data_IF_954529725551
#
_entry.id   IF_954529725551
#
_cell.length_a   1.000
_cell.length_b   1.000
_cell.length_c   1.000
_cell.angle_alpha   90.00
_cell.angle_beta   90.00
_cell.angle_gamma   90.00
#
_symmetry.space_group_name_H-M   'P 1'
#
loop_
_entity.id
_entity.type
_entity.pdbx_description
1 polymer ?
#
# COMPACT_ATOMS: atom_id res chain seq x y z
N UNK A 1 66.53 35.92 20.79
CA UNK A 1 65.74 36.65 20.14
C UNK A 1 65.01 35.56 19.52
N UNK A 2 64.32 34.49 20.35
CA UNK A 2 62.87 33.92 20.43
C UNK A 2 61.91 34.15 18.62
N UNK A 3 61.94 32.66 18.26
CA UNK A 3 61.25 31.73 18.14
C UNK A 3 59.52 32.26 17.32
N UNK A 4 59.29 31.72 16.77
CA UNK A 4 58.67 30.57 16.52
C UNK A 4 58.08 29.50 15.59
N UNK A 5 58.24 28.04 15.34
CA UNK A 5 57.88 27.74 14.47
C UNK A 5 56.57 27.49 14.26
N UNK A 6 55.96 27.00 13.08
CA UNK A 6 54.65 27.43 12.71
C UNK A 6 53.86 25.64 12.97
N UNK A 7 53.08 25.55 13.84
CA UNK A 7 52.71 23.94 14.11
C UNK A 7 51.87 23.40 13.06
N UNK A 8 52.13 22.22 13.06
CA UNK A 8 51.29 21.09 12.15
C UNK A 8 49.86 21.32 12.54
N UNK A 9 49.04 20.98 11.85
CA UNK A 9 47.63 20.96 12.24
C UNK A 9 47.33 19.43 12.47
N UNK A 10 47.15 19.52 13.52
CA UNK A 10 46.76 17.93 14.07
C UNK A 10 45.25 17.80 13.76
N UNK A 11 45.37 16.44 13.11
CA UNK A 11 44.14 16.08 12.85
C UNK A 11 43.04 15.85 13.72
N UNK A 12 42.06 16.66 13.62
CA UNK A 12 40.60 16.87 15.04
C UNK A 12 40.15 15.54 14.84
N UNK A 13 39.99 14.73 15.89
CA UNK A 13 39.43 13.61 16.02
C UNK A 13 38.08 14.03 15.78
N UNK A 14 37.04 12.64 14.82
CA UNK A 14 35.71 13.41 14.60
C UNK A 14 34.44 13.41 15.86
N UNK A 15 33.86 14.43 15.48
CA UNK A 15 33.12 14.74 16.98
C UNK A 15 32.06 13.81 16.97
N UNK A 16 32.30 12.91 17.91
CA UNK A 16 31.50 11.75 18.52
C UNK A 16 29.95 12.10 18.22
N UNK A 17 29.23 13.15 18.79
CA UNK A 17 28.47 13.62 19.47
C UNK A 17 27.79 14.37 19.10
N UNK A 18 28.59 14.51 17.11
CA UNK A 18 27.20 15.23 16.44
C UNK A 18 27.06 14.27 15.76
N UNK A 19 27.75 13.21 15.20
CA UNK A 19 27.30 12.00 15.03
C UNK A 19 25.94 11.40 15.47
N UNK A 20 26.44 11.60 16.99
CA UNK A 20 25.37 11.22 18.18
C UNK A 20 23.99 11.70 17.71
N UNK A 21 24.46 13.00 17.84
CA UNK A 21 22.76 13.73 17.35
C UNK A 21 22.19 13.84 16.37
N UNK A 22 23.00 13.62 14.88
CA UNK A 22 22.37 13.33 13.39
C UNK A 22 21.64 11.94 13.46
N UNK A 23 22.06 10.86 14.84
CA UNK A 23 21.14 9.77 14.77
C UNK A 23 20.12 9.88 15.64
N UNK A 24 20.32 11.02 16.27
CA UNK A 24 18.81 10.94 17.51
C UNK A 24 17.49 11.41 16.37
N UNK A 25 17.85 12.54 15.51
CA UNK A 25 16.85 12.76 14.24
C UNK A 25 16.44 11.98 13.16
N UNK A 26 16.82 11.07 13.33
CA UNK A 26 15.96 9.88 12.53
C UNK A 26 14.56 9.92 12.93
N UNK A 27 13.58 10.95 13.10
CA UNK A 27 12.12 10.63 13.24
C UNK A 27 11.51 9.04 13.13
N UNK A 28 11.73 8.54 14.51
CA UNK A 28 11.48 7.04 14.06
C UNK A 28 9.57 7.29 13.94
N UNK A 29 9.09 7.81 12.82
CA UNK A 29 7.52 7.67 12.71
C UNK A 29 7.13 6.82 13.61
N UNK A 30 6.18 7.01 14.75
CA UNK A 30 5.59 6.36 15.81
C UNK A 30 5.00 5.09 14.74
N UNK A 31 5.28 3.85 15.05
CA UNK A 31 4.00 2.90 13.99
C UNK A 31 2.77 3.17 14.27
N UNK A 32 2.08 3.72 13.38
CA UNK A 32 0.84 4.24 13.69
C UNK A 32 0.07 2.53 13.20
N UNK A 33 -0.54 1.96 14.23
CA UNK A 33 -1.44 0.85 14.38
C UNK A 33 -2.83 0.74 13.08
N UNK A 34 -2.73 -0.28 12.05
CA UNK A 34 -3.58 0.04 10.91
C UNK A 34 -4.62 -0.16 11.40
N UNK A 35 -5.78 0.47 11.01
CA UNK A 35 -7.44 0.42 10.83
C UNK A 35 -7.53 -0.31 10.15
N UNK A 36 -7.27 -0.49 8.75
CA UNK A 36 -7.38 -1.56 7.85
C UNK A 36 -6.00 -2.81 7.46
N UNK A 37 -6.20 -3.53 7.49
CA UNK A 37 -5.35 -4.71 6.45
C UNK A 37 -5.69 -5.36 5.64
N UNK A 38 -5.32 -5.74 4.68
CA UNK A 38 -5.62 -6.50 3.48
C UNK A 38 -4.37 -7.64 3.09
N UNK A 39 -4.67 -8.88 3.37
CA UNK A 39 -4.04 -10.18 3.26
C UNK A 39 -3.98 -11.14 2.06
N UNK A 40 -3.39 -10.66 0.83
CA UNK A 40 -3.16 -11.81 -0.20
C UNK A 40 -2.45 -12.10 -0.40
N UNK A 41 -3.14 -13.61 -0.36
CA UNK A 41 -2.48 -15.38 -0.79
C UNK A 41 -3.00 -15.48 -2.44
N UNK A 42 -1.52 -15.72 -3.11
CA UNK A 42 -1.58 -16.12 -4.46
C UNK A 42 -0.77 -17.17 -4.71
N UNK A 43 -0.61 -18.35 -5.17
CA UNK A 43 0.83 -18.83 -5.64
C UNK A 43 1.93 -19.56 -4.30
N UNK A 44 0.93 -19.46 -3.03
CA UNK A 44 1.91 -19.82 -2.18
C UNK A 44 2.50 -18.57 -1.21
N UNK A 45 2.48 -17.22 -1.87
CA UNK A 45 2.80 -16.10 -1.40
C UNK A 45 1.97 -15.20 -0.98
N UNK A 46 2.39 -14.16 -0.13
CA UNK A 46 1.52 -13.71 0.70
C UNK A 46 1.63 -11.86 0.59
N UNK A 47 1.26 -11.01 0.29
CA UNK A 47 1.29 -10.04 0.41
C UNK A 47 0.25 -8.66 1.27
N UNK A 48 0.93 -8.22 1.81
CA UNK A 48 0.20 -7.39 2.93
C UNK A 48 0.01 -5.97 2.66
N UNK A 49 -0.87 -5.49 2.96
CA UNK A 49 -0.78 -3.59 2.71
C UNK A 49 -2.48 -3.32 4.19
N UNK A 50 -1.71 -2.11 4.32
CA UNK A 50 -2.56 -1.30 5.21
C UNK A 50 -3.13 -0.03 4.51
N UNK A 51 -4.38 0.37 5.58
CA UNK A 51 -4.80 1.94 5.43
C UNK A 51 -3.90 2.95 5.26
N UNK A 52 -4.13 4.12 4.39
CA UNK A 52 -2.72 5.16 3.67
C UNK A 52 -2.16 5.69 4.91
N UNK A 53 -2.97 6.19 6.09
CA UNK A 53 -2.48 6.67 7.25
C UNK A 53 -0.90 5.41 7.96
N UNK A 54 -1.37 4.02 8.15
CA UNK A 54 -0.63 3.39 8.52
C UNK A 54 0.30 2.51 6.95
N UNK A 55 -0.01 3.19 6.28
CA UNK A 55 1.43 2.25 5.33
C UNK A 55 2.83 2.70 5.37
N UNK A 56 3.82 1.97 5.13
CA UNK A 56 5.44 2.47 4.98
C UNK A 56 5.25 3.51 4.26
N UNK A 57 6.45 4.43 4.72
CA UNK A 57 6.64 5.85 3.77
C UNK A 57 6.99 5.42 2.28
N UNK A 58 8.26 3.88 2.03
CA UNK A 58 8.66 3.43 1.00
C UNK A 58 7.43 3.03 0.35
N UNK A 59 6.44 2.11 0.77
CA UNK A 59 5.16 2.37 0.25
C UNK A 59 4.21 2.69 -0.15
N UNK A 60 3.95 3.93 0.52
CA UNK A 60 3.11 5.18 0.41
C UNK A 60 3.56 6.17 -0.96
N UNK A 61 4.07 5.76 -1.92
CA UNK A 61 4.54 6.29 -3.08
C UNK A 61 3.33 6.95 -3.82
N UNK A 62 3.51 8.06 -3.20
CA UNK A 62 2.11 8.91 -4.47
C UNK A 62 2.86 9.01 -6.42
N UNK A 63 3.72 8.67 -6.04
CA UNK A 63 4.54 9.14 -7.95
C UNK A 63 4.25 7.23 -8.98
N UNK A 64 4.21 7.03 -7.87
CA UNK A 64 3.61 5.51 -8.12
C UNK A 64 1.70 5.12 -8.44
N UNK A 65 1.29 5.19 -9.54
CA UNK A 65 0.12 4.83 -9.88
C UNK A 65 -0.53 3.57 -9.52
N UNK A 66 -1.48 3.55 -9.45
CA UNK A 66 -1.80 2.11 -9.41
C UNK A 66 -2.16 1.28 -10.70
N UNK A 67 -2.65 -0.06 -10.67
CA UNK A 67 -3.14 -0.67 -11.92
C UNK A 67 -3.74 -0.29 -12.42
N UNK A 68 -4.89 1.06 -11.64
CA UNK A 68 -6.20 1.57 -12.33
C UNK A 68 -5.51 3.32 -12.31
N UNK A 69 -4.58 3.47 -12.34
CA UNK A 69 -4.39 4.77 -12.22
C UNK A 69 -5.03 5.79 -13.20
N UNK A 70 -5.53 4.68 -14.15
CA UNK A 70 -6.02 6.05 -15.50
C UNK A 70 -7.78 5.60 -15.27
N UNK A 71 -8.24 4.82 -14.88
CA UNK A 71 -9.79 4.70 -14.60
C UNK A 71 -10.35 5.28 -13.56
N UNK A 72 -9.37 5.99 -12.52
CA UNK A 72 -9.24 6.45 -11.30
C UNK A 72 -9.58 8.03 -11.90
N UNK A 73 -8.23 8.21 -12.75
CA UNK A 73 -8.36 9.48 -13.16
C UNK A 73 -9.53 9.95 -14.25
N UNK A 74 -10.02 9.24 -15.03
CA UNK A 74 -11.28 9.10 -15.62
C UNK A 74 -12.56 9.35 -14.86
N UNK A 75 -12.43 8.81 -13.68
CA UNK A 75 -13.53 8.81 -12.80
C UNK A 75 -13.72 10.59 -12.12
N UNK A 76 -12.27 10.48 -12.08
CA UNK A 76 -11.92 11.97 -10.92
C UNK A 76 -12.84 12.73 -11.89
N UNK A 77 -12.27 12.94 -13.54
CA UNK A 77 -12.73 14.05 -14.35
C UNK A 77 -14.34 14.04 -14.54
N UNK A 78 -15.06 12.81 -14.21
CA UNK A 78 -16.19 12.90 -14.33
C UNK A 78 -17.23 13.46 -13.66
N UNK A 79 -16.57 13.62 -12.39
CA UNK A 79 -17.33 13.52 -10.80
C UNK A 79 -16.44 15.11 -9.92
N UNK A 80 -15.55 15.61 -10.88
CA UNK A 80 -14.77 16.51 -10.44
C UNK A 80 -14.36 16.70 -8.77
N UNK A 81 -13.96 15.51 -8.58
CA UNK A 81 -13.62 15.15 -6.71
C UNK A 81 -12.53 13.92 -6.91
N UNK A 82 -11.54 14.54 -6.22
CA UNK A 82 -10.59 13.32 -5.83
C UNK A 82 -11.50 12.17 -5.54
N UNK A 83 -10.77 10.81 -5.65
CA UNK A 83 -11.12 9.73 -5.38
C UNK A 83 -9.64 8.84 -4.86
N UNK A 84 -10.13 7.66 -4.49
CA UNK A 84 -9.22 7.36 -3.61
C UNK A 84 -8.13 5.84 -4.60
N UNK A 85 -7.47 5.29 -4.52
CA UNK A 85 -6.72 4.17 -5.43
C UNK A 85 -5.99 4.87 -6.68
N UNK A 86 -5.50 6.34 -6.87
CA UNK A 86 -5.04 6.57 -8.42
C UNK A 86 -3.71 6.02 -8.02
N UNK A 87 -3.01 6.31 -6.82
CA UNK A 87 -1.51 6.25 -6.71
C UNK A 87 -0.98 5.17 -5.04
N UNK A 88 -0.22 4.62 -4.75
CA UNK A 88 -0.07 3.99 -4.18
C UNK A 88 0.24 4.55 -2.39
N UNK A 89 -0.18 5.96 -2.75
CA UNK A 89 -0.12 6.88 -1.35
C UNK A 89 -1.40 6.85 -0.93
N UNK A 90 -2.53 6.59 -1.88
CA UNK A 90 -3.66 7.39 -1.84
C UNK A 90 -4.29 5.66 -1.83
N UNK A 91 -3.66 4.50 -2.15
CA UNK A 91 -4.47 3.38 -2.07
C UNK A 91 -5.08 2.83 -0.95
N UNK A 92 -6.18 2.20 -0.74
CA UNK A 92 -6.65 1.41 -0.20
C UNK A 92 -6.30 -0.19 -0.33
N UNK A 93 -5.81 -0.92 0.99
CA UNK A 93 -5.22 -1.64 1.21
C UNK A 93 -5.28 -3.17 0.42
N UNK A 94 -6.48 -3.13 -0.13
CA UNK A 94 -6.61 -4.34 -1.23
C UNK A 94 -6.34 -4.39 -2.57
N UNK A 95 -6.21 -2.88 -2.95
CA UNK A 95 -5.71 -2.45 -4.14
C UNK A 95 -4.30 -2.62 -4.61
N UNK A 96 -3.34 -2.06 -3.14
CA UNK A 96 -1.72 -2.36 -2.52
C UNK A 96 -2.15 -3.36 -2.81
N UNK A 97 -2.62 -4.25 -1.86
CA UNK A 97 -2.25 -6.02 -2.17
C UNK A 97 -1.87 -6.36 -3.55
N UNK A 98 -3.32 -6.30 -4.85
CA UNK A 98 -3.22 -6.96 -5.86
C UNK A 98 -2.02 -6.08 -6.74
N UNK A 99 -1.71 -4.54 -6.22
CA UNK A 99 -0.37 -3.97 -7.13
C UNK A 99 1.13 -5.00 -6.72
N UNK A 100 0.94 -5.22 -5.49
CA UNK A 100 2.29 -5.68 -5.29
C UNK A 100 2.28 -7.91 -5.65
N UNK A 101 1.17 -8.42 -5.51
CA UNK A 101 1.04 -9.29 -6.21
C UNK A 101 1.83 -9.30 -8.21
N UNK A 102 1.15 -8.21 -8.49
CA UNK A 102 1.54 -7.80 -10.37
C UNK A 102 2.78 -7.34 -10.10
N UNK A 103 3.45 -6.85 -9.16
CA UNK A 103 4.55 -6.14 -9.17
C UNK A 103 5.54 -7.36 -9.55
N UNK A 104 5.03 -8.61 -8.15
CA UNK A 104 5.93 -9.78 -8.02
C UNK A 104 5.77 -10.61 -9.42
N UNK A 105 5.19 -10.41 -10.31
CA UNK A 105 4.53 -11.29 -11.57
C UNK A 105 3.90 -12.63 -11.18
N UNK A 106 2.91 -12.55 -10.40
CA UNK A 106 2.06 -14.19 -10.01
C UNK A 106 0.68 -13.74 -9.78
N UNK A 107 0.32 -12.33 -10.38
CA UNK A 107 -1.32 -12.93 -10.73
C UNK A 107 -1.97 -13.09 -11.68
N UNK A 108 -0.55 -13.17 -13.04
CA UNK A 108 -1.30 -13.81 -14.43
C UNK A 108 -2.26 -15.25 -14.17
N UNK A 109 -3.12 -15.53 -14.26
CA UNK A 109 -3.93 -16.41 -14.47
C UNK A 109 -4.34 -17.35 -12.87
N UNK A 110 -3.82 -16.15 -12.54
CA UNK A 110 -3.88 -16.91 -11.37
C UNK A 110 -5.30 -16.34 -10.17
N UNK A 111 -5.54 -17.48 -8.68
CA UNK A 111 -6.79 -17.14 -8.19
C UNK A 111 -6.43 -16.64 -7.34
N UNK A 112 -6.83 -15.02 -6.68
CA UNK A 112 -6.59 -14.15 -5.79
C UNK A 112 -7.67 -14.54 -5.01
N UNK A 113 -7.04 -14.84 -3.15
CA UNK A 113 -7.51 -14.73 -2.34
C UNK A 113 -7.03 -13.62 -0.83
N UNK A 114 -8.37 -12.68 -0.83
CA UNK A 114 -7.48 -11.49 -0.21
C UNK A 114 -8.64 -11.85 1.09
N UNK A 115 -7.94 -11.60 2.37
CA UNK A 115 -8.60 -11.15 3.89
C UNK A 115 -8.40 -9.66 4.45
N UNK A 116 -9.70 -9.11 4.25
CA UNK A 116 -10.06 -7.88 4.86
C UNK A 116 -10.09 -7.47 5.91
N UNK A 117 -9.42 -6.94 7.52
CA UNK A 117 -9.42 -6.93 8.62
C UNK A 117 -9.89 -5.65 9.08
N UNK A 118 -10.31 -5.27 10.00
CA UNK A 118 -10.84 -3.79 10.27
C UNK A 118 -12.11 -3.45 9.52
N UNK A 119 -12.07 -3.33 8.59
CA UNK A 119 -13.65 -2.70 7.66
C UNK A 119 -14.38 -3.92 6.94
N UNK A 120 -15.68 -3.51 6.50
CA UNK A 120 -15.97 -4.30 5.16
C UNK A 120 -14.92 -3.38 3.59
N UNK A 121 -15.16 -4.15 2.77
CA UNK A 121 -15.04 -3.54 1.39
C UNK A 121 -15.91 -2.39 1.02
N UNK A 122 -15.23 -1.26 0.85
CA UNK A 122 -15.99 -0.34 0.59
C UNK A 122 -16.82 -0.11 -0.61
N UNK A 123 -17.45 0.76 -1.03
CA UNK A 123 -18.33 0.90 -2.12
C UNK A 123 -16.91 1.44 -3.66
N UNK A 124 -16.48 2.02 -3.35
CA UNK A 124 -15.35 2.24 -4.19
C UNK A 124 -14.66 1.14 -4.67
N UNK A 125 -13.81 0.37 -3.42
CA UNK A 125 -13.18 -0.93 -3.86
C UNK A 125 -13.64 -2.08 -4.91
N UNK A 126 -15.56 -2.17 -4.52
CA UNK A 126 -15.95 -3.32 -4.83
C UNK A 126 -15.87 -2.80 -6.49
N UNK A 127 -15.42 -2.06 -7.21
CA UNK A 127 -15.52 -1.75 -8.61
C UNK A 127 -14.28 -1.60 -8.96
N UNK A 128 -13.49 -1.43 -7.98
CA UNK A 128 -11.52 -0.77 -8.34
C UNK A 128 -10.98 -2.09 -8.33
N UNK A 129 -11.18 -2.99 -6.95
CA UNK A 129 -10.81 -4.64 -6.94
C UNK A 129 -11.12 -5.46 -8.17
N UNK A 130 -12.10 -5.53 -8.80
CA UNK A 130 -12.44 -6.10 -9.97
C UNK A 130 -11.77 -5.29 -11.26
N UNK A 131 -11.83 -4.07 -11.41
CA UNK A 131 -10.32 -3.85 -12.48
C UNK A 131 -9.29 -3.56 -12.27
N UNK A 132 -8.61 -3.98 -10.92
CA UNK A 132 -7.19 -4.27 -10.81
C UNK A 132 -6.44 -5.49 -11.20
N UNK A 133 -8.05 -6.73 -10.71
CA UNK A 133 -7.61 -7.64 -10.97
C UNK A 133 -7.52 -8.07 -12.26
N UNK A 134 -8.46 -7.18 -13.31
CA UNK A 134 -8.37 -7.89 -14.80
C UNK A 134 -7.24 -7.40 -15.42
N UNK A 135 -7.18 -5.89 -14.58
CA UNK A 135 -5.59 -5.27 -15.16
C UNK A 135 -4.14 -6.15 -15.06
N UNK A 136 -4.26 -6.61 -13.77
CA UNK A 136 -3.35 -7.72 -13.27
C UNK A 136 -3.35 -8.81 -13.88
N UNK A 137 -4.48 -9.53 -14.76
CA UNK A 137 -4.50 -10.54 -15.57
C UNK A 137 -5.17 -11.92 -14.67
N UNK A 138 -5.27 -11.46 -13.53
CA UNK A 138 -5.78 -12.54 -12.37
C UNK A 138 -7.55 -13.13 -13.36
N UNK A 139 -7.21 -14.23 -12.88
CA UNK A 139 -8.69 -15.45 -13.09
C UNK A 139 -10.06 -15.05 -12.49
N UNK A 140 -9.76 -15.11 -11.23
CA UNK A 140 -10.80 -14.58 -9.94
C UNK A 140 -10.23 -13.77 -8.41
N UNK A 141 -10.89 -13.15 -7.59
CA UNK A 141 -10.55 -12.86 -6.88
C UNK A 141 -11.63 -13.29 -5.90
N UNK A 142 -11.42 -13.69 -4.69
CA UNK A 142 -11.87 -13.85 -3.28
C UNK A 142 -11.88 -12.98 -2.42
N UNK A 143 -12.66 -12.37 -1.92
CA UNK A 143 -12.40 -11.24 -0.96
C UNK A 143 -13.11 -11.66 0.35
N UNK A 144 -12.53 -12.37 1.75
CA UNK A 144 -13.05 -12.55 2.53
C UNK A 144 -12.86 -11.24 3.76
N UNK A 145 -14.14 -10.64 4.23
CA UNK A 145 -13.67 -9.46 5.39
C UNK A 145 -15.27 -9.51 6.14
N UNK A 146 -14.65 -8.83 6.95
CA UNK A 146 -15.65 -8.34 8.46
C UNK A 146 -16.56 -7.12 8.15
N UNK A 147 -17.76 -7.46 8.59
CA UNK A 147 -18.60 -5.98 8.18
C UNK A 147 -18.21 -5.23 9.75
N UNK A 148 -17.96 -3.63 9.61
CA UNK A 148 -17.36 -3.12 10.60
C UNK A 148 -18.95 -3.15 11.76
N UNK A 149 -19.78 -2.82 11.27
CA UNK A 149 -21.51 -2.45 11.90
C UNK A 149 -21.86 -4.01 12.40
N UNK A 150 -21.92 -5.04 12.18
CA UNK A 150 -22.88 -6.12 12.12
C UNK A 150 -21.80 -7.06 12.57
N UNK A 151 -20.46 -7.15 12.72
CA UNK A 151 -19.76 -7.79 12.82
C UNK A 151 -19.40 -8.98 12.62
N UNK A 152 -20.23 -9.51 11.43
CA UNK A 152 -20.49 -10.30 10.35
C UNK A 152 -19.68 -10.83 9.47
N UNK A 153 -19.34 -11.85 9.23
CA UNK A 153 -18.24 -11.98 7.83
C UNK A 153 -18.89 -12.05 6.80
N UNK A 154 -18.24 -11.14 5.46
CA UNK A 154 -18.79 -11.37 4.12
C UNK A 154 -17.62 -11.72 3.17
N UNK A 155 -18.27 -12.41 2.67
CA UNK A 155 -17.54 -13.00 1.39
C UNK A 155 -17.93 -12.31 -0.20
N UNK A 156 -17.36 -11.77 -0.56
CA UNK A 156 -17.35 -11.45 -2.07
C UNK A 156 -16.40 -12.14 -2.96
N UNK A 157 -17.11 -12.25 -4.31
CA UNK A 157 -16.52 -12.97 -5.46
C UNK A 157 -16.09 -11.88 -6.46
N UNK A 158 -15.15 -12.42 -7.62
CA UNK A 158 -15.42 -11.80 -9.22
C UNK A 158 -14.32 -12.75 -9.61
N UNK A 159 -14.94 -12.56 -10.90
CA UNK A 159 -14.39 -13.68 -11.86
C UNK A 159 -13.98 -12.98 -13.15
N UNK A 160 -13.13 -12.64 -14.15
CA UNK A 160 -12.60 -12.16 -15.06
C UNK A 160 -14.14 -12.26 -16.20
N UNK A 161 -14.19 -11.00 -16.64
CA UNK A 161 -15.30 -10.01 -16.76
C UNK A 161 -16.11 -9.74 -16.33
N UNK A 162 -16.00 -10.26 -14.86
CA UNK A 162 -17.38 -9.21 -14.24
C UNK A 162 -16.75 -7.42 -13.92
N UNK A 163 -18.08 -6.82 -14.16
CA UNK A 163 -17.62 -5.48 -13.65
C UNK A 163 -17.06 -4.93 -12.19
N UNK A 164 -17.56 -5.82 -10.98
CA UNK A 164 -17.22 -5.68 -9.99
C UNK A 164 -17.45 -6.88 -9.04
N UNK A 165 -16.90 -6.40 -7.86
CA UNK A 165 -17.17 -7.83 -6.95
C UNK A 165 -18.62 -8.23 -6.35
N UNK A 166 -19.08 -9.35 -6.64
CA UNK A 166 -20.60 -9.64 -5.91
C UNK A 166 -20.50 -10.20 -4.37
N UNK A 167 -21.45 -9.78 -3.62
CA UNK A 167 -21.38 -10.69 -2.51
C UNK A 167 -21.85 -11.86 -2.79
N UNK A 168 -21.79 -12.66 -1.88
CA UNK A 168 -22.06 -13.92 -1.60
C UNK A 168 -22.53 -14.51 -0.36
N UNK A 169 -23.79 -14.82 -0.29
CA UNK A 169 -24.85 -14.49 1.09
C UNK A 169 -24.76 -16.64 1.38
#
# INVERSE_FOLDING_TARGET
MSNTSKPLLRNAKPDTDAVASLVKNVSTKEAITPVVTAKLEVNGKIFTDTNQTARASEQANAKQGTLIADRILAKKIAKGKELPNGNMATAHAEIGAIQQAYDAGVSKGADLKITVVGKDVCGYCKGDIAAAADVAGAKSVTVNAVDDITGLPKTYIWQSGMKSLREVK
#
